data_IF_616796145046
#
_entry.id   IF_616796145046
#
_cell.length_a   1.000
_cell.length_b   1.000
_cell.length_c   1.000
_cell.angle_alpha   90.00
_cell.angle_beta   90.00
_cell.angle_gamma   90.00
#
_symmetry.space_group_name_H-M   'P 1'
#
loop_
_entity.id
_entity.type
_entity.pdbx_description
1 polymer ?
#
# COMPACT_ATOMS: atom_id res chain seq x y z
N UNK A 1 24.24 30.38 19.13
CA UNK A 1 23.78 29.72 17.62
C UNK A 1 22.94 28.46 17.79
N UNK A 2 22.15 28.24 16.97
CA UNK A 2 21.88 27.02 17.38
C UNK A 2 21.91 25.88 16.17
N UNK A 3 22.23 24.75 16.32
CA UNK A 3 22.57 23.26 15.34
C UNK A 3 21.53 22.30 15.80
N UNK A 4 21.92 21.42 14.62
CA UNK A 4 20.85 20.52 14.77
C UNK A 4 21.48 19.59 14.35
N UNK A 5 20.98 17.52 14.30
CA UNK A 5 21.48 16.43 13.43
C UNK A 5 21.29 17.24 12.45
N UNK A 6 22.00 16.48 11.50
CA UNK A 6 22.50 16.87 9.76
C UNK A 6 21.28 15.64 9.03
N UNK A 7 20.86 14.73 9.67
CA UNK A 7 20.02 13.94 9.35
C UNK A 7 19.74 12.80 10.33
N UNK A 8 18.63 12.50 10.22
CA UNK A 8 17.96 10.96 11.11
C UNK A 8 16.61 10.41 10.54
N UNK A 9 17.07 9.13 10.70
CA UNK A 9 16.21 8.46 10.28
C UNK A 9 14.35 8.79 11.24
N UNK A 10 13.61 8.28 10.43
CA UNK A 10 11.91 8.22 11.13
C UNK A 10 12.58 7.27 12.52
N UNK A 11 11.33 7.36 13.71
CA UNK A 11 11.44 6.79 14.52
C UNK A 11 13.15 7.18 15.60
N UNK A 12 13.38 7.98 15.26
CA UNK A 12 15.13 8.23 15.85
C UNK A 12 14.57 9.50 16.66
N UNK A 13 16.53 10.16 16.85
CA UNK A 13 16.00 11.23 17.80
C UNK A 13 16.89 12.14 17.26
N UNK A 14 16.37 13.28 16.96
CA UNK A 14 17.28 14.55 16.48
C UNK A 14 17.48 15.40 18.50
N UNK A 15 18.94 15.79 18.02
CA UNK A 15 19.63 16.20 18.78
C UNK A 15 19.78 17.55 18.38
N UNK A 16 19.38 18.86 19.26
CA UNK A 16 19.68 20.36 19.05
C UNK A 16 20.66 20.79 19.77
N UNK A 17 21.73 21.93 19.72
CA UNK A 17 22.52 21.79 20.32
C UNK A 17 22.66 23.45 20.26
N UNK A 18 22.34 23.99 21.51
CA UNK A 18 22.80 25.76 21.40
C UNK A 18 24.37 26.42 21.93
N UNK A 19 25.12 26.86 21.45
CA UNK A 19 26.41 27.65 21.73
C UNK A 19 26.50 28.52 21.79
N UNK A 20 27.35 29.13 22.58
CA UNK A 20 27.80 30.52 23.30
C UNK A 20 29.21 31.31 22.90
N UNK A 21 29.19 32.00 21.81
CA UNK A 21 30.84 32.16 22.09
C UNK A 21 31.53 32.89 23.48
N UNK A 22 30.69 33.02 23.91
CA UNK A 22 31.79 33.07 26.06
C UNK A 22 30.89 32.05 26.73
N UNK A 23 31.62 31.62 27.28
CA UNK A 23 30.61 30.36 29.09
C UNK A 23 30.18 31.39 29.28
N UNK A 24 28.49 30.96 29.71
CA UNK A 24 27.54 31.55 31.18
C UNK A 24 28.49 31.29 32.07
N UNK A 25 28.19 32.62 32.89
CA UNK A 25 28.84 32.50 34.27
C UNK A 25 27.64 32.41 35.28
N UNK A 26 26.25 31.85 35.04
CA UNK A 26 25.52 31.32 35.30
C UNK A 26 24.49 30.40 34.57
N UNK A 27 23.80 29.76 35.39
CA UNK A 27 22.99 28.38 34.48
C UNK A 27 21.76 29.49 33.56
N UNK A 28 21.69 28.53 32.43
CA UNK A 28 20.79 29.86 31.40
C UNK A 28 20.04 28.37 30.67
N UNK A 29 18.71 28.93 30.39
CA UNK A 29 17.84 27.99 29.78
C UNK A 29 17.66 28.62 28.27
N UNK A 30 17.23 27.72 27.76
CA UNK A 30 17.26 28.18 25.83
C UNK A 30 16.36 27.45 25.17
N UNK A 31 15.07 27.86 25.10
CA UNK A 31 13.40 27.48 24.81
C UNK A 31 13.74 27.89 23.25
N UNK A 32 13.06 26.41 22.64
CA UNK A 32 13.22 26.17 21.31
C UNK A 32 11.82 26.36 20.97
N UNK A 33 11.41 26.99 19.21
CA UNK A 33 10.06 27.23 18.74
C UNK A 33 9.24 25.86 18.94
N UNK A 34 9.52 24.53 18.79
CA UNK A 34 9.34 23.43 19.13
C UNK A 34 8.98 23.20 20.30
N UNK A 35 9.29 23.89 21.80
CA UNK A 35 9.06 23.50 22.70
C UNK A 35 10.08 22.84 23.99
N UNK A 36 10.87 22.66 22.81
CA UNK A 36 12.49 22.08 23.55
C UNK A 36 12.83 22.79 24.38
N UNK A 37 13.96 22.72 25.59
CA UNK A 37 14.44 23.56 25.95
C UNK A 37 15.86 22.61 26.85
N UNK A 38 16.72 24.00 25.74
CA UNK A 38 18.20 23.18 26.28
C UNK A 38 18.78 24.06 27.32
N UNK A 39 19.37 23.22 28.33
CA UNK A 39 19.92 23.68 29.58
C UNK A 39 21.40 23.88 29.56
N UNK A 40 22.16 25.09 29.70
CA UNK A 40 24.00 25.42 29.44
C UNK A 40 24.04 25.01 31.04
N UNK A 41 25.00 24.58 31.57
CA UNK A 41 25.33 24.57 32.95
C UNK A 41 26.08 26.18 33.09
N UNK A 42 26.46 26.43 34.25
CA UNK A 42 27.58 27.54 34.54
C UNK A 42 28.92 27.29 33.78
N UNK A 43 29.73 28.25 33.80
CA UNK A 43 30.92 27.71 32.82
C UNK A 43 31.27 26.64 31.37
N UNK A 44 29.81 26.70 31.41
CA UNK A 44 30.18 25.83 29.93
C UNK A 44 29.22 26.96 28.93
N UNK A 45 30.03 26.14 27.62
CA UNK A 45 29.49 27.12 26.44
C UNK A 45 28.46 26.37 25.58
N UNK A 46 27.73 25.44 25.90
CA UNK A 46 27.28 24.77 24.89
C UNK A 46 26.03 23.70 25.89
N UNK A 47 24.72 23.88 25.22
CA UNK A 47 23.93 22.53 25.33
C UNK A 47 23.37 21.94 24.65
N UNK A 48 22.53 20.80 24.90
CA UNK A 48 21.69 19.82 23.90
C UNK A 48 20.39 19.32 24.91
N UNK A 49 19.69 19.47 23.82
CA UNK A 49 18.48 18.34 24.17
C UNK A 49 18.02 17.96 23.42
N UNK A 50 17.28 16.51 23.39
CA UNK A 50 16.77 15.29 22.48
C UNK A 50 15.83 15.54 22.35
N UNK A 51 15.30 15.54 20.94
CA UNK A 51 13.56 15.38 20.84
C UNK A 51 13.47 14.45 19.91
N UNK A 52 12.15 13.51 19.80
CA UNK A 52 11.91 12.53 18.59
C UNK A 52 11.60 13.25 17.35
N UNK A 53 12.15 12.15 16.56
CA UNK A 53 11.53 12.65 15.05
C UNK A 53 10.48 12.48 15.15
N UNK A 54 9.66 12.36 13.94
CA UNK A 54 8.54 11.74 13.61
C UNK A 54 8.66 10.14 13.46
N UNK A 55 7.52 9.67 13.95
CA UNK A 55 7.21 7.74 13.90
C UNK A 55 7.38 7.48 12.68
N UNK A 56 8.16 6.52 12.74
CA UNK A 56 8.04 5.38 11.75
C UNK A 56 7.12 4.70 10.95
N UNK A 57 6.54 4.82 9.86
CA UNK A 57 5.25 3.91 9.36
C UNK A 57 5.59 3.32 7.91
N UNK A 58 4.47 3.30 7.00
CA UNK A 58 5.35 2.33 6.12
C UNK A 58 4.87 3.20 4.77
N UNK A 59 5.01 4.80 4.61
CA UNK A 59 4.55 5.39 3.60
C UNK A 59 5.83 6.45 3.47
N UNK A 60 5.86 6.69 2.18
CA UNK A 60 6.82 7.26 1.77
C UNK A 60 6.78 9.17 1.98
N UNK A 61 7.30 9.87 2.95
CA UNK A 61 6.93 10.88 3.57
C UNK A 61 8.49 11.69 4.08
N UNK A 62 9.55 11.51 3.70
CA UNK A 62 10.50 11.71 3.98
C UNK A 62 10.80 13.81 3.87
N UNK A 63 10.83 13.86 4.61
CA UNK A 63 10.70 15.62 4.73
C UNK A 63 12.30 16.23 6.18
N UNK A 64 11.49 17.55 6.65
CA UNK A 64 12.69 18.23 7.24
C UNK A 64 11.84 18.73 8.46
N UNK A 65 12.37 18.46 9.89
CA UNK A 65 11.83 19.42 11.16
C UNK A 65 13.04 20.26 10.90
N UNK A 66 12.81 21.60 11.59
CA UNK A 66 13.51 22.66 12.11
C UNK A 66 13.09 23.25 13.47
N UNK A 67 14.14 23.56 13.84
CA UNK A 67 13.85 24.60 14.93
C UNK A 67 14.54 26.58 15.18
N UNK A 68 13.75 27.18 16.00
CA UNK A 68 14.53 28.39 15.99
C UNK A 68 14.79 28.71 17.76
N UNK A 69 15.49 29.58 17.89
CA UNK A 69 15.76 30.02 19.35
C UNK A 69 14.21 30.94 19.37
N UNK A 70 13.50 30.49 20.69
CA UNK A 70 12.30 31.12 20.92
C UNK A 70 12.36 32.43 21.87
N UNK A 71 13.39 31.86 23.06
CA UNK A 71 13.90 32.39 23.79
C UNK A 71 14.91 32.31 24.78
N UNK A 72 15.25 33.10 25.61
CA UNK A 72 16.61 32.44 26.29
C UNK A 72 16.60 33.12 27.76
N UNK A 73 17.12 32.77 28.67
CA UNK A 73 17.28 33.10 30.16
C UNK A 73 18.45 32.99 31.02
N UNK A 74 18.78 33.89 31.81
CA UNK A 74 20.27 33.26 32.71
C UNK A 74 21.16 33.71 31.99
N UNK A 75 22.47 32.74 32.14
CA UNK A 75 24.02 33.24 31.73
C UNK A 75 24.73 34.26 32.29
N UNK A 76 24.14 35.30 32.79
CA UNK A 76 24.48 36.51 33.04
C UNK A 76 25.56 37.55 32.19
N UNK A 77 24.87 37.92 31.09
CA UNK A 77 25.93 38.50 30.15
C UNK A 77 25.31 39.48 29.71
N UNK A 78 26.14 40.92 29.71
CA UNK A 78 26.23 42.28 29.64
C UNK A 78 25.25 42.46 28.81
N UNK A 79 24.99 41.46 27.33
CA UNK A 79 24.15 41.93 25.95
C UNK A 79 24.53 40.63 25.29
N UNK A 80 23.41 39.75 25.32
CA UNK A 80 23.00 38.52 24.40
C UNK A 80 22.33 39.01 23.16
N UNK A 81 22.82 38.75 21.99
CA UNK A 81 21.71 37.93 20.86
C UNK A 81 22.12 37.05 20.56
N UNK A 82 20.69 36.81 19.88
CA UNK A 82 20.34 35.03 19.00
C UNK A 82 20.18 35.26 17.87
N UNK A 83 21.03 34.03 17.38
CA UNK A 83 20.80 33.92 15.83
C UNK A 83 19.46 33.48 15.26
N UNK A 84 18.99 34.28 14.40
CA UNK A 84 17.33 33.71 13.75
C UNK A 84 17.27 32.48 13.21
N UNK A 85 18.74 32.31 12.33
CA UNK A 85 18.73 31.04 11.30
C UNK A 85 17.56 29.66 12.36
N UNK A 86 17.24 28.82 11.58
CA UNK A 86 16.45 27.40 11.89
C UNK A 86 17.85 26.24 11.58
N UNK A 87 17.90 25.95 12.71
CA UNK A 87 18.50 24.40 13.01
C UNK A 87 17.65 23.35 12.33
N UNK A 88 18.06 22.65 11.00
CA UNK A 88 17.11 21.70 9.97
C UNK A 88 17.58 20.45 10.06
N UNK A 89 17.05 19.36 10.45
CA UNK A 89 17.01 18.13 10.47
C UNK A 89 16.80 17.73 9.10
N UNK A 90 17.31 16.89 8.07
CA UNK A 90 16.39 16.16 7.26
C UNK A 90 16.33 15.04 7.66
N UNK A 91 14.84 14.12 7.47
CA UNK A 91 14.12 12.91 7.93
C UNK A 91 14.53 12.03 6.94
N UNK A 92 14.45 11.10 7.35
CA UNK A 92 14.86 9.94 5.69
C UNK A 92 13.79 8.49 6.48
N UNK A 93 13.27 8.38 5.41
CA UNK A 93 12.25 7.35 5.23
C UNK A 93 13.03 6.17 6.03
N UNK A 94 12.79 5.06 6.64
CA UNK A 94 13.15 3.66 6.44
C UNK A 94 11.78 2.88 5.85
N UNK A 95 12.73 1.52 5.22
CA UNK A 95 12.10 0.37 4.65
C UNK A 95 11.16 0.00 5.07
N UNK A 96 9.87 -0.16 5.37
CA UNK A 96 8.62 -1.23 5.46
C UNK A 96 7.82 -1.51 4.66
N UNK A 97 7.68 -2.62 4.90
CA UNK A 97 6.76 -3.52 3.68
C UNK A 97 5.26 -3.47 4.22
N UNK A 98 4.53 -2.98 3.03
CA UNK A 98 2.72 -3.46 2.94
C UNK A 98 2.75 -4.74 2.34
N UNK A 99 1.86 -5.85 3.11
CA UNK A 99 1.38 -6.73 1.93
C UNK A 99 0.20 -6.47 1.36
N UNK A 100 0.18 -6.78 0.12
CA UNK A 100 -0.73 -7.44 -0.56
C UNK A 100 -1.10 -8.46 -0.98
N UNK A 101 -2.14 -9.14 -0.49
CA UNK A 101 -2.86 -10.60 -0.45
C UNK A 101 -4.18 -10.58 -1.51
N UNK A 102 -3.67 -11.85 -2.29
CA UNK A 102 -4.83 -11.98 -3.61
C UNK A 102 -5.37 -13.27 -3.12
N UNK A 103 -7.02 -12.76 -3.10
CA UNK A 103 -8.16 -14.10 -2.51
C UNK A 103 -9.31 -14.02 -3.45
N UNK A 104 -10.19 -15.31 -3.46
CA UNK A 104 -11.46 -15.20 -4.06
C UNK A 104 -12.70 -16.14 -2.94
N UNK A 105 -13.34 -15.90 -3.03
CA UNK A 105 -14.58 -16.68 -2.52
C UNK A 105 -14.69 -18.12 -3.30
N UNK A 106 -13.82 -18.10 -4.43
CA UNK A 106 -14.08 -19.74 -5.57
C UNK A 106 -12.83 -20.13 -5.27
N UNK A 107 -11.60 -19.96 -4.61
CA UNK A 107 -10.26 -20.50 -4.52
C UNK A 107 -10.51 -22.19 -4.30
N UNK A 108 -9.63 -22.75 -4.48
CA UNK A 108 -10.02 -24.31 -4.73
C UNK A 108 -11.07 -25.04 -4.94
N UNK A 109 -12.16 -24.66 -5.59
CA UNK A 109 -13.10 -24.94 -6.05
C UNK A 109 -13.39 -25.12 -7.77
N UNK A 110 -14.54 -25.62 -7.58
CA UNK A 110 -14.64 -25.82 -8.95
C UNK A 110 -15.65 -25.15 -9.56
N UNK A 111 -15.43 -24.42 -10.95
CA UNK A 111 -16.41 -23.25 -11.11
C UNK A 111 -16.83 -24.04 -12.57
N UNK A 112 -18.17 -23.69 -12.68
CA UNK A 112 -19.24 -24.84 -13.62
C UNK A 112 -18.58 -23.93 -14.60
N UNK A 113 -18.70 -23.59 -16.69
CA UNK A 113 -18.40 -23.24 -17.61
C UNK A 113 -20.22 -22.38 -17.66
N UNK A 114 -19.33 -21.22 -18.55
CA UNK A 114 -20.41 -20.02 -18.09
C UNK A 114 -20.57 -19.40 -17.18
N UNK A 115 -19.77 -19.46 -15.88
CA UNK A 115 -19.68 -19.24 -14.69
C UNK A 115 -18.55 -18.04 -14.89
N UNK A 116 -18.37 -17.33 -13.51
CA UNK A 116 -17.30 -16.14 -13.53
C UNK A 116 -16.97 -16.27 -11.67
N UNK A 117 -15.51 -15.58 -11.97
CA UNK A 117 -14.61 -15.50 -10.99
C UNK A 117 -14.38 -14.17 -10.25
N UNK A 118 -14.81 -13.93 -9.11
CA UNK A 118 -14.01 -12.40 -8.91
C UNK A 118 -12.74 -12.94 -7.55
N UNK A 119 -11.90 -11.86 -8.16
CA UNK A 119 -10.67 -11.90 -7.35
C UNK A 119 -10.58 -10.92 -6.25
N UNK A 120 -10.25 -10.47 -4.95
CA UNK A 120 -9.99 -9.75 -4.36
C UNK A 120 -9.10 -9.59 -3.49
N UNK A 121 -7.95 -8.17 -3.93
CA UNK A 121 -7.02 -7.90 -3.28
C UNK A 121 -7.21 -7.02 -1.99
N UNK A 122 -6.56 -7.25 -1.25
CA UNK A 122 -6.37 -7.00 0.09
C UNK A 122 -4.95 -5.89 0.90
N UNK A 123 -5.18 -5.30 1.27
CA UNK A 123 -3.56 -4.30 1.78
C UNK A 123 -3.71 -4.59 3.45
N UNK A 124 -2.60 -4.66 4.18
CA UNK A 124 -2.87 -4.84 5.54
C UNK A 124 -2.88 -3.11 6.07
N UNK A 125 -2.20 -2.37 5.39
CA UNK A 125 -1.94 -0.83 5.42
C UNK A 125 -2.82 0.08 4.69
N UNK A 126 -3.97 1.28 4.89
CA UNK A 126 -4.57 2.00 4.12
C UNK A 126 -3.88 2.71 2.80
N UNK A 127 -4.74 2.33 1.82
CA UNK A 127 -4.01 3.23 0.31
C UNK A 127 -3.92 4.53 0.60
N UNK A 128 -2.65 5.09 0.61
CA UNK A 128 -2.42 6.84 0.72
C UNK A 128 -1.99 6.83 -0.64
N UNK A 129 -2.19 8.43 -0.81
CA UNK A 129 -1.61 9.38 -2.12
C UNK A 129 -2.48 8.98 -3.38
N UNK A 130 -2.61 7.88 -4.41
CA UNK A 130 -2.94 7.14 -5.07
C UNK A 130 -4.00 6.14 -5.17
N UNK A 131 -4.55 5.71 -5.79
CA UNK A 131 -4.91 4.10 -5.97
C UNK A 131 -3.63 3.16 -5.90
N UNK A 132 -3.95 2.07 -5.34
CA UNK A 132 -3.14 1.32 -5.57
C UNK A 132 -4.11 0.45 -6.94
N UNK A 133 -2.89 0.13 -8.05
CA UNK A 133 -3.37 -0.99 -8.84
C UNK A 133 -2.71 -2.05 -8.77
N UNK A 134 -3.38 -3.25 -8.56
CA UNK A 134 -2.76 -4.70 -9.04
C UNK A 134 -2.91 -5.16 -9.74
N UNK A 135 -1.77 -5.89 -10.34
CA UNK A 135 -2.35 -6.71 -11.74
C UNK A 135 -2.18 -7.78 -11.67
N UNK A 136 -2.96 -8.60 -12.05
CA UNK A 136 -3.10 -10.38 -12.01
C UNK A 136 -2.69 -10.90 -13.09
N UNK A 137 -2.03 -12.41 -13.28
CA UNK A 137 -1.26 -13.22 -14.40
C UNK A 137 -2.35 -13.45 -15.64
N UNK A 138 -3.88 -13.43 -15.41
CA UNK A 138 -4.99 -13.61 -16.30
C UNK A 138 -5.70 -12.03 -17.20
N UNK A 139 -4.68 -10.91 -16.74
CA UNK A 139 -4.54 -9.62 -17.54
C UNK A 139 -5.65 -8.70 -16.94
N UNK A 140 -6.24 -9.09 -15.64
CA UNK A 140 -7.06 -8.45 -14.68
C UNK A 140 -6.24 -7.18 -14.07
N UNK A 141 -6.66 -6.15 -13.64
CA UNK A 141 -6.83 -5.31 -12.49
C UNK A 141 -7.86 -5.56 -11.81
N UNK A 142 -7.39 -5.00 -10.74
CA UNK A 142 -7.70 -4.77 -9.45
C UNK A 142 -7.44 -2.92 -8.72
N UNK A 143 -8.29 -2.16 -8.71
CA UNK A 143 -8.04 -0.75 -8.16
C UNK A 143 -8.12 -0.76 -6.76
N UNK A 144 -7.69 -0.82 -5.43
CA UNK A 144 -7.89 -0.53 -4.83
C UNK A 144 -8.15 1.39 -3.89
N UNK A 145 -9.24 2.33 -4.27
CA UNK A 145 -9.20 3.37 -3.98
C UNK A 145 -8.19 3.91 -2.71
N UNK A 146 -8.12 4.89 -2.95
CA UNK A 146 -7.35 5.88 -1.60
C UNK A 146 -8.69 5.47 -0.57
N UNK A 147 -8.06 5.28 0.99
CA UNK A 147 -8.61 5.08 2.22
C UNK A 147 -9.17 3.79 2.63
N UNK A 148 -9.02 3.14 1.67
CA UNK A 148 -9.65 1.36 1.36
C UNK A 148 -8.36 0.75 1.54
N UNK A 149 -8.46 -0.50 1.99
CA UNK A 149 -8.25 -1.80 2.72
C UNK A 149 -8.49 -2.74 1.33
N UNK A 150 -9.13 -2.69 0.54
CA UNK A 150 -9.47 -4.07 -0.28
C UNK A 150 -10.55 -3.60 -1.22
N UNK A 151 -10.48 -4.76 -2.11
CA UNK A 151 -11.46 -4.53 -3.79
C UNK A 151 -11.51 -5.24 -4.39
N UNK A 152 -12.51 -5.64 -5.12
CA UNK A 152 -12.83 -6.44 -6.17
C UNK A 152 -12.32 -6.09 -7.38
N UNK A 153 -11.80 -7.56 -8.31
CA UNK A 153 -12.17 -7.31 -9.71
C UNK A 153 -13.48 -7.36 -10.45
N UNK A 154 -13.18 -6.55 -11.75
CA UNK A 154 -14.67 -6.99 -12.17
C UNK A 154 -14.53 -8.46 -12.45
N UNK A 155 -16.16 -9.33 -13.07
CA UNK A 155 -16.08 -10.77 -12.66
C UNK A 155 -15.48 -11.24 -14.06
N UNK A 156 -14.52 -12.57 -14.00
CA UNK A 156 -13.36 -12.67 -14.30
C UNK A 156 -14.77 -14.50 -15.51
N UNK A 157 -14.88 -14.36 -16.14
CA UNK A 157 -15.39 -14.89 -17.50
C UNK A 157 -14.89 -16.21 -17.29
N UNK A 158 -15.19 -17.62 -16.91
CA UNK A 158 -14.04 -18.70 -17.50
C UNK A 158 -14.91 -18.97 -18.51
N UNK A 159 -14.32 -20.23 -19.89
CA UNK A 159 -15.07 -20.44 -20.75
C UNK A 159 -16.49 -20.65 -20.70
N UNK A 160 -17.27 -20.34 -22.54
CA UNK A 160 -18.57 -20.41 -22.42
C UNK A 160 -19.18 -21.82 -22.22
N UNK A 161 -20.23 -21.42 -21.96
CA UNK A 161 -21.00 -22.89 -21.60
C UNK A 161 -21.69 -23.36 -22.74
N UNK A 162 -21.44 -24.66 -23.39
CA UNK A 162 -21.82 -25.44 -24.38
C UNK A 162 -22.03 -26.52 -24.45
N UNK A 163 -22.96 -27.58 -25.37
CA UNK A 163 -23.58 -28.88 -24.97
C UNK A 163 -22.94 -29.76 -25.28
N UNK A 164 -21.55 -29.57 -25.54
CA UNK A 164 -20.32 -30.45 -25.63
C UNK A 164 -19.37 -31.29 -24.61
N UNK A 165 -18.85 -32.17 -24.59
CA UNK A 165 -18.13 -32.69 -23.50
C UNK A 165 -16.85 -32.55 -23.31
N UNK A 166 -16.82 -31.35 -22.61
CA UNK A 166 -15.42 -30.54 -22.18
C UNK A 166 -14.35 -31.23 -21.41
N UNK A 167 -12.69 -31.41 -21.67
CA UNK A 167 -12.02 -31.08 -20.33
C UNK A 167 -11.93 -30.01 -19.26
N UNK A 168 -11.57 -30.74 -18.48
CA UNK A 168 -11.73 -29.76 -16.98
C UNK A 168 -10.28 -28.55 -17.28
N UNK A 169 -10.48 -27.12 -17.14
CA UNK A 169 -9.45 -26.37 -17.34
C UNK A 169 -9.15 -25.79 -15.78
N UNK A 170 -7.82 -26.19 -15.63
CA UNK A 170 -6.99 -25.78 -14.66
C UNK A 170 -6.52 -24.23 -14.49
N UNK A 171 -7.34 -22.98 -13.44
CA UNK A 171 -7.00 -22.06 -13.78
C UNK A 171 -6.08 -21.67 -12.46
N UNK A 172 -4.82 -20.60 -12.95
CA UNK A 172 -4.21 -20.27 -11.82
C UNK A 172 -3.54 -18.61 -11.59
N UNK A 173 -4.20 -17.97 -10.79
CA UNK A 173 -3.84 -16.73 -10.61
C UNK A 173 -3.30 -16.23 -9.70
N UNK A 174 -1.89 -15.16 -9.83
CA UNK A 174 -1.10 -14.89 -9.26
C UNK A 174 -1.49 -13.63 -9.11
N UNK A 175 -0.75 -12.41 -8.71
CA UNK A 175 -0.27 -11.42 -8.81
C UNK A 175 0.98 -11.12 -9.58
N UNK A 176 1.05 -10.40 -10.27
CA UNK A 176 1.91 -9.91 -10.98
C UNK A 176 3.10 -8.91 -11.31
N UNK A 177 2.44 -7.53 -10.52
CA UNK A 177 2.63 -6.29 -10.33
C UNK A 177 1.66 -5.44 -9.61
N UNK A 178 2.21 -4.37 -8.96
CA UNK A 178 1.39 -3.26 -8.23
C UNK A 178 2.09 -2.13 -8.74
N UNK A 179 1.12 -1.11 -8.56
CA UNK A 179 1.60 0.43 -8.77
C UNK A 179 0.65 1.18 -8.30
N UNK A 180 1.19 2.16 -8.29
CA UNK A 180 0.54 3.61 -6.74
C UNK A 180 0.86 3.35 -5.64
N UNK A 181 -0.02 3.86 -5.23
CA UNK A 181 -0.22 4.26 -3.57
C UNK A 181 0.93 5.12 -3.52
N UNK A 182 1.46 5.13 -1.96
CA UNK A 182 2.37 6.36 -1.35
C UNK A 182 3.26 5.27 -0.52
N UNK A 183 3.40 3.61 -0.99
CA UNK A 183 4.08 2.88 0.34
C UNK A 183 5.40 2.78 -0.31
N UNK A 184 6.23 2.43 0.64
CA UNK A 184 7.61 2.52 0.68
C UNK A 184 8.08 1.45 -0.14
N UNK A 185 7.21 -0.39 1.11
CA UNK A 185 7.55 -1.18 -0.34
C UNK A 185 6.60 -1.83 -0.60
N UNK A 186 6.37 -2.93 -1.24
CA UNK A 186 5.26 -3.67 -1.60
C UNK A 186 5.59 -5.07 -1.40
N UNK A 187 5.43 -6.25 -0.45
CA UNK A 187 5.15 -7.42 -1.07
C UNK A 187 4.11 -7.67 -1.23
N UNK A 188 4.11 -8.79 -2.18
CA UNK A 188 2.29 -9.72 -3.06
C UNK A 188 2.35 -11.24 -2.31
N UNK A 189 1.44 -11.23 -2.21
CA UNK A 189 1.18 -13.25 -2.14
C UNK A 189 -0.50 -13.73 -2.77
N UNK A 190 -0.53 -14.89 -2.46
CA UNK A 190 -1.40 -15.26 -3.00
C UNK A 190 -1.70 -15.86 -4.27
N UNK A 191 -2.35 -17.65 -4.74
CA UNK A 191 -2.40 -18.04 -5.84
C UNK A 191 -3.97 -18.44 -5.71
N UNK A 192 -4.62 -18.24 -6.30
CA UNK A 192 -5.99 -18.61 -6.52
C UNK A 192 -6.04 -19.77 -7.21
N UNK A 193 -6.64 -20.76 -7.24
CA UNK A 193 -6.65 -22.04 -7.96
C UNK A 193 -7.94 -22.58 -8.58
N UNK A 194 -8.81 -22.83 -9.76
CA UNK A 194 -10.07 -23.18 -9.96
C UNK A 194 -9.96 -24.41 -10.78
N UNK A 195 -10.94 -24.86 -10.94
CA UNK A 195 -10.91 -25.83 -11.83
C UNK A 195 -12.46 -25.47 -12.86
N UNK A 196 -12.73 -25.38 -14.00
CA UNK A 196 -13.40 -24.89 -14.71
C UNK A 196 -13.81 -26.55 -15.10
N UNK A 197 -15.32 -26.50 -14.69
CA UNK A 197 -15.89 -27.93 -15.07
C UNK A 197 -17.15 -27.68 -16.25
N UNK A 198 -16.84 -28.78 -16.76
CA UNK A 198 -18.63 -29.42 -17.89
C UNK A 198 -19.27 -29.42 -17.06
N UNK A 199 -20.36 -28.86 -17.34
CA UNK A 199 -22.35 -29.29 -16.93
C UNK A 199 -22.62 -30.23 -17.82
N UNK A 200 -23.87 -30.57 -17.87
CA UNK A 200 -24.51 -31.35 -18.13
C UNK A 200 -25.76 -30.53 -19.45
N UNK A 201 -25.33 -30.68 -19.81
CA UNK A 201 -26.61 -29.86 -21.51
C UNK A 201 -27.62 -30.98 -22.23
N UNK A 202 -28.74 -30.74 -22.43
CA UNK A 202 -29.38 -31.95 -23.16
C UNK A 202 -30.02 -31.42 -24.81
N UNK A 203 -28.83 -32.42 -25.29
CA UNK A 203 -29.15 -32.16 -26.73
C UNK A 203 -30.24 -33.16 -27.01
N UNK A 204 -31.16 -32.92 -27.40
CA UNK A 204 -32.47 -33.56 -28.34
C UNK A 204 -32.60 -34.03 -29.56
N UNK A 205 -32.52 -35.08 -29.86
CA UNK A 205 -32.31 -35.72 -31.11
C UNK A 205 -33.97 -36.09 -31.44
N UNK A 206 -34.07 -35.54 -32.97
CA UNK A 206 -35.57 -36.03 -32.97
C UNK A 206 -36.29 -36.47 -34.50
N UNK A 207 -36.99 -37.60 -34.52
CA UNK A 207 -36.97 -38.17 -35.85
C UNK A 207 -38.47 -37.69 -36.44
N UNK A 208 -38.81 -37.33 -38.23
CA UNK A 208 -39.84 -36.91 -38.47
C UNK A 208 -40.01 -37.82 -39.85
N UNK A 209 -41.18 -38.24 -40.00
CA UNK A 209 -41.28 -38.77 -41.28
C UNK A 209 -42.51 -37.68 -42.48
N UNK A 210 -42.44 -38.32 -43.80
CA UNK A 210 -43.18 -37.63 -44.83
C UNK A 210 -45.00 -38.23 -43.82
N UNK A 211 -45.63 -36.93 -43.95
CA UNK A 211 -47.16 -37.10 -43.23
C UNK A 211 -47.97 -38.01 -44.11
N UNK A 212 -47.55 -38.55 -45.16
CA UNK A 212 -48.29 -39.50 -46.11
C UNK A 212 -47.70 -39.27 -47.11
N UNK A 213 -47.56 -40.49 -47.84
CA UNK A 213 -47.14 -41.09 -49.30
C UNK A 213 -48.18 -41.49 -49.91
N UNK A 214 -48.25 -41.55 -51.27
CA UNK A 214 -48.96 -42.81 -52.28
C UNK A 214 -48.63 -43.45 -52.14
N UNK A 215 -49.65 -45.17 -52.48
CA UNK A 215 -48.80 -46.12 -52.49
C UNK A 215 -47.50 -46.55 -53.50
N UNK A 216 -46.81 -47.28 -53.42
CA UNK A 216 -45.58 -46.84 -54.10
C UNK A 216 -44.20 -45.89 -54.01
N UNK A 217 -44.53 -45.20 -53.42
CA UNK A 217 -44.23 -43.72 -52.80
C UNK A 217 -42.58 -43.88 -51.79
N UNK A 218 -41.64 -43.33 -52.16
CA UNK A 218 -41.13 -42.81 -50.79
C UNK A 218 -41.18 -42.27 -49.90
N UNK A 219 -41.01 -42.90 -49.01
CA UNK A 219 -40.89 -42.41 -47.31
C UNK A 219 -39.92 -41.73 -46.63
N UNK A 220 -39.54 -40.49 -46.47
CA UNK A 220 -38.51 -39.67 -46.15
C UNK A 220 -38.34 -39.27 -44.59
N UNK A 221 -37.59 -39.74 -43.64
CA UNK A 221 -37.22 -40.22 -42.59
C UNK A 221 -36.35 -38.61 -42.12
N UNK A 222 -36.48 -37.50 -41.26
CA UNK A 222 -35.71 -36.37 -40.92
C UNK A 222 -35.13 -36.62 -39.74
N UNK A 223 -33.79 -36.47 -39.65
CA UNK A 223 -33.31 -36.85 -38.09
C UNK A 223 -32.31 -35.48 -37.85
#
# INVERSE_FOLDING_TARGET
SLSASASVSEGGTITYTASLTNPAETAMSVTLSNGAVINIIAGASSGNVSVAAPSDDVYIDAGSVSATIASSSGGNFESLTTNPAAAATTITDTIDTTSVTLSSATAGSNVTEGGSIVYTATVDHLVTGTPLVVTLSNGQTITIPVGALSADSAPFNVRADDAYVDANDNLSVTITGTSGANYEAVSTSGTISNSVVDDADVTTLSLSASASVSEGGTITYTA
#
